data_IF_503855512049
#
_entry.id   IF_503855512049
#
_cell.length_a   1.000
_cell.length_b   1.000
_cell.length_c   1.000
_cell.angle_alpha   90.00
_cell.angle_beta   90.00
_cell.angle_gamma   90.00
#
_symmetry.space_group_name_H-M   'P 1'
#
loop_
_entity.id
_entity.type
_entity.pdbx_description
1 polymer ?
#
# COMPACT_ATOMS: atom_id res chain seq x y z
N UNK A 1 -0.27 8.04 9.51
CA UNK A 1 -0.42 7.88 8.27
C UNK A 1 -0.21 6.73 7.14
N UNK A 2 -0.97 5.77 6.86
CA UNK A 2 -0.35 4.76 6.40
C UNK A 2 -0.30 5.53 4.58
N UNK A 3 0.67 5.22 4.01
CA UNK A 3 1.14 5.43 2.17
C UNK A 3 1.22 4.12 1.80
N UNK A 4 0.88 4.13 0.14
CA UNK A 4 0.95 2.86 -0.41
C UNK A 4 2.05 3.78 -1.63
N UNK A 5 2.84 2.80 -1.31
CA UNK A 5 4.20 3.42 -2.47
C UNK A 5 3.97 2.88 -3.98
N UNK A 6 2.27 2.37 -4.40
CA UNK A 6 2.49 1.72 -5.66
C UNK A 6 3.06 2.10 -6.66
N UNK A 7 2.86 3.44 -6.67
CA UNK A 7 3.32 4.57 -8.00
C UNK A 7 4.96 4.74 -8.35
N UNK A 8 5.61 4.61 -6.68
CA UNK A 8 6.94 4.77 -6.92
C UNK A 8 7.42 3.24 -7.12
N UNK A 9 7.07 1.67 -6.14
CA UNK A 9 7.42 0.62 -7.11
C UNK A 9 7.24 0.33 -8.85
N UNK A 10 5.79 0.87 -9.17
CA UNK A 10 5.72 0.50 -10.56
C UNK A 10 6.64 1.48 -11.59
N UNK A 11 7.32 2.64 -10.93
CA UNK A 11 8.31 3.73 -11.91
C UNK A 11 9.33 2.80 -11.89
N UNK A 12 9.92 2.59 -10.20
CA UNK A 12 11.52 2.10 -10.78
C UNK A 12 11.44 0.73 -11.35
N UNK A 13 10.49 -0.14 -11.40
CA UNK A 13 10.28 -1.22 -12.45
C UNK A 13 9.94 -1.24 -13.55
N UNK A 14 9.38 0.42 -13.88
CA UNK A 14 9.12 0.54 -15.18
C UNK A 14 7.44 0.12 -15.79
N UNK A 15 7.07 -0.44 -14.74
CA UNK A 15 5.49 -1.30 -15.15
C UNK A 15 4.46 -0.18 -15.15
N UNK A 16 3.67 -0.46 -16.26
CA UNK A 16 2.50 0.69 -16.01
C UNK A 16 1.48 -0.02 -14.78
N UNK A 17 0.29 0.42 -14.71
CA UNK A 17 -1.06 0.02 -13.74
C UNK A 17 -1.51 -0.96 -14.75
N UNK A 18 -1.56 -0.71 -16.01
CA UNK A 18 -1.92 -1.67 -16.41
C UNK A 18 -1.35 -2.88 -17.13
N UNK A 19 0.23 -3.01 -17.23
CA UNK A 19 0.76 -4.07 -16.39
C UNK A 19 -0.02 -5.40 -15.35
N UNK A 20 0.32 -4.39 -14.45
CA UNK A 20 -0.23 -5.19 -13.01
C UNK A 20 -1.19 -5.43 -13.05
N UNK A 21 -2.41 -4.80 -13.86
CA UNK A 21 -3.48 -5.71 -13.87
C UNK A 21 -3.45 -6.55 -14.39
N UNK A 22 -3.07 -6.88 -15.58
CA UNK A 22 -3.21 -7.85 -16.21
C UNK A 22 -2.34 -9.39 -15.60
N UNK A 23 -1.06 -9.11 -14.59
CA UNK A 23 0.00 -9.88 -14.28
C UNK A 23 -0.83 -10.90 -12.85
N UNK A 24 -2.01 -9.56 -11.90
CA UNK A 24 -1.67 -10.12 -10.87
C UNK A 24 -3.72 -10.32 -11.04
N UNK A 25 -4.54 -10.07 -12.19
CA UNK A 25 -5.66 -9.76 -12.65
C UNK A 25 -6.83 -9.19 -11.83
N UNK A 26 -6.24 -8.39 -10.83
CA UNK A 26 -6.74 -7.35 -10.23
C UNK A 26 -7.03 -5.96 -10.81
N UNK A 27 -8.38 -5.30 -11.07
CA UNK A 27 -9.09 -4.68 -11.79
C UNK A 27 -8.64 -3.27 -11.46
N UNK A 28 -8.28 -2.68 -12.90
CA UNK A 28 -8.01 -1.83 -13.40
C UNK A 28 -7.95 -0.73 -12.93
N UNK A 29 -9.92 -0.65 -12.30
CA UNK A 29 -9.93 0.73 -11.41
C UNK A 29 -9.54 0.67 -10.10
N UNK A 30 -9.33 -0.38 -9.47
CA UNK A 30 -8.99 -1.05 -8.10
C UNK A 30 -7.24 -0.37 -7.95
N UNK A 31 -6.82 -0.80 -9.04
CA UNK A 31 -5.36 -0.87 -9.74
C UNK A 31 -4.86 0.79 -9.31
N UNK A 32 -5.49 1.43 -10.05
CA UNK A 32 -6.06 2.73 -9.85
C UNK A 32 -5.84 3.31 -8.59
N UNK A 33 -6.51 3.08 -7.71
CA UNK A 33 -7.20 3.68 -6.52
C UNK A 33 -5.46 3.68 -5.79
N UNK A 34 -5.42 2.50 -5.91
CA UNK A 34 -4.35 2.35 -4.75
C UNK A 34 -2.88 3.16 -5.52
N UNK A 35 -2.83 3.59 -6.49
CA UNK A 35 -1.29 3.89 -7.29
C UNK A 35 -1.87 5.69 -6.89
N UNK A 36 -3.16 6.09 -6.44
CA UNK A 36 -3.38 7.23 -6.18
C UNK A 36 -3.77 7.52 -5.33
N UNK A 37 -3.06 6.58 -3.95
CA UNK A 37 -3.74 6.68 -2.67
C UNK A 37 -4.83 7.08 -2.20
N UNK A 38 -6.21 6.48 -3.32
CA UNK A 38 -7.41 6.95 -2.83
C UNK A 38 -8.48 5.96 -2.22
N UNK A 39 -7.86 4.90 -1.94
CA UNK A 39 -8.23 3.39 -1.29
C UNK A 39 -8.15 3.68 0.11
N UNK A 40 -9.26 3.69 1.00
CA UNK A 40 -9.75 3.52 2.21
C UNK A 40 -9.13 2.20 2.54
N UNK A 41 -9.31 1.54 2.01
CA UNK A 41 -9.31 -0.34 2.37
C UNK A 41 -8.88 -1.00 1.52
N UNK A 42 -7.88 -2.10 2.03
CA UNK A 42 -7.01 -2.80 0.77
C UNK A 42 -7.21 -4.03 1.43
N UNK A 43 -7.56 -4.78 -0.40
CA UNK A 43 -6.78 -6.62 0.10
C UNK A 43 -6.31 -6.94 0.77
N UNK A 44 -6.00 -7.95 1.49
CA UNK A 44 -4.86 -8.73 1.86
C UNK A 44 -4.46 -9.38 0.46
N UNK A 45 -5.34 -10.27 0.13
CA UNK A 45 -5.37 -10.66 -1.28
C UNK A 45 -4.55 -10.17 -2.50
N UNK A 46 -4.65 -8.59 -2.08
CA UNK A 46 -4.74 -7.73 -3.56
C UNK A 46 -3.20 -7.40 -2.78
N UNK A 47 -2.73 -7.16 -1.76
CA UNK A 47 -1.47 -6.54 -1.27
C UNK A 47 -0.41 -8.00 -1.53
N UNK A 48 -0.67 -9.13 -1.64
CA UNK A 48 0.12 -10.55 -1.44
C UNK A 48 0.72 -10.78 -2.87
N UNK A 49 -0.53 -10.72 -4.22
CA UNK A 49 -0.65 -10.74 -5.57
C UNK A 49 0.47 -9.37 -5.96
N UNK A 50 0.27 -8.11 -5.30
CA UNK A 50 1.11 -7.10 -6.04
C UNK A 50 2.84 -7.20 -5.31
N UNK A 51 2.41 -7.51 -4.34
CA UNK A 51 3.85 -7.92 -3.76
C UNK A 51 4.66 -9.27 -4.61
N UNK A 52 3.99 -10.20 -4.98
CA UNK A 52 4.41 -11.48 -5.55
C UNK A 52 5.09 -10.68 -6.74
N UNK A 53 4.22 -10.47 -7.48
CA UNK A 53 4.14 -9.58 -8.98
C UNK A 53 5.39 -8.85 -9.15
N UNK A 54 5.95 -7.94 -8.33
CA UNK A 54 6.74 -6.87 -8.21
C UNK A 54 7.85 -7.02 -7.20
N UNK A 55 7.59 -8.52 -6.77
CA UNK A 55 8.82 -9.06 -6.51
C UNK A 55 9.40 -8.14 -5.29
N UNK A 56 8.56 -7.40 -4.53
CA UNK A 56 9.24 -6.40 -3.14
C UNK A 56 8.19 -6.97 -2.01
N UNK A 57 8.67 -6.61 -0.68
CA UNK A 57 7.89 -6.73 0.45
C UNK A 57 7.01 -5.88 0.49
N UNK A 58 6.35 -6.23 1.79
CA UNK A 58 5.22 -5.28 2.03
C UNK A 58 5.99 -4.21 2.71
N UNK A 59 6.56 -4.28 3.16
CA UNK A 59 7.03 -3.16 3.93
C UNK A 59 7.83 -1.69 2.76
N UNK A 60 7.96 -2.42 1.84
CA UNK A 60 7.84 -1.62 0.54
C UNK A 60 7.20 -0.90 -0.24
N UNK A 61 5.36 -2.18 -0.34
CA UNK A 61 4.57 -0.79 -0.72
C UNK A 61 3.94 -0.11 0.47
N UNK A 62 3.50 -0.73 1.31
CA UNK A 62 3.28 -0.06 2.65
C UNK A 62 3.79 0.85 3.80
N UNK A 63 3.46 2.10 3.92
CA UNK A 63 3.90 2.12 4.97
C UNK A 63 3.34 3.34 5.93
N UNK A 64 3.96 3.24 7.37
CA UNK A 64 3.44 3.85 8.08
C UNK A 64 4.36 5.68 9.00
N UNK A 65 3.73 6.52 7.88
CA UNK A 65 4.38 7.95 7.87
C UNK A 65 4.06 8.88 9.21
N UNK A 66 4.65 9.38 10.03
CA UNK A 66 4.44 10.49 10.79
C UNK A 66 3.33 11.44 10.48
N UNK A 67 2.18 11.70 11.23
CA UNK A 67 1.01 13.01 10.72
C UNK A 67 1.64 13.92 11.35
N UNK A 68 2.01 14.56 10.76
CA UNK A 68 2.33 15.90 11.41
C UNK A 68 1.29 17.03 11.68
N UNK A 69 0.71 16.37 11.55
CA UNK A 69 -0.36 17.11 12.29
C UNK A 69 -0.87 16.70 13.22
N UNK A 70 -0.26 15.93 13.77
CA UNK A 70 -0.60 15.15 14.77
C UNK A 70 -1.23 15.32 15.70
N UNK A 71 -2.02 15.34 15.94
CA UNK A 71 -2.69 15.82 16.55
C UNK A 71 -3.67 14.51 17.13
N UNK A 72 -3.60 13.41 16.68
CA UNK A 72 -3.94 12.20 17.37
C UNK A 72 -4.25 12.01 18.74
N UNK A 73 -5.17 12.18 19.11
CA UNK A 73 -4.71 12.33 20.66
C UNK A 73 -5.51 11.17 21.39
N UNK A 74 -5.64 9.83 20.52
CA UNK A 74 -6.22 9.03 21.57
C UNK A 74 -4.82 8.45 21.59
N UNK A 75 -5.13 8.43 23.65
CA UNK A 75 -3.71 7.89 24.22
C UNK A 75 -3.21 6.10 23.76
N UNK A 76 -1.83 5.86 23.93
CA UNK A 76 -1.80 5.41 23.34
C UNK A 76 -1.30 4.03 24.76
N UNK A 77 -2.06 2.56 24.41
CA UNK A 77 -2.19 1.39 25.34
C UNK A 77 -0.97 1.64 25.93
N UNK A 78 -0.94 1.49 27.39
CA UNK A 78 0.72 1.45 28.19
C UNK A 78 1.04 -0.10 27.55
N UNK A 79 0.26 -0.58 27.72
CA UNK A 79 0.21 -1.62 27.57
C UNK A 79 1.17 -2.30 26.72
N UNK A 80 1.12 -1.89 25.64
CA UNK A 80 0.94 -2.51 24.97
C UNK A 80 1.87 -3.11 24.09
N UNK A 81 1.96 -3.78 24.34
CA UNK A 81 2.51 -4.04 23.43
C UNK A 81 2.54 -5.19 22.88
N UNK A 82 2.47 -5.22 23.02
CA UNK A 82 2.46 -5.32 22.46
C UNK A 82 2.61 -6.37 21.53
N UNK A 83 2.42 -6.79 21.78
CA UNK A 83 2.22 -7.71 21.36
C UNK A 83 2.22 -8.04 21.69
#
# INVERSE_FOLDING_TARGET
>A
MVRILLSRLLGERRWTQADLARVTGIRAATINEYYHELADRVSLQHLELICEALDCDLSELLVLMPNDETCRTYPKPKTETKV
#
